data_IF_273143478737
#
_entry.id   IF_273143478737
#
_cell.length_a   1.000
_cell.length_b   1.000
_cell.length_c   1.000
_cell.angle_alpha   90.00
_cell.angle_beta   90.00
_cell.angle_gamma   90.00
#
_symmetry.space_group_name_H-M   'P 1'
#
loop_
_entity.id
_entity.type
_entity.pdbx_description
1 polymer ?
#
# COMPACT_ATOMS: atom_id res chain seq x y z
N UNK A 1 -18.90 7.22 1.84
CA UNK A 1 -20.22 7.14 1.03
C UNK A 1 -20.25 5.97 1.22
N UNK A 2 -21.81 5.37 1.21
CA UNK A 2 -22.42 4.40 1.58
C UNK A 2 -23.21 4.40 0.52
N UNK A 3 -22.76 3.32 -0.32
CA UNK A 3 -24.42 2.91 -1.87
C UNK A 3 -25.79 2.89 -1.13
N UNK A 4 -26.54 3.29 -1.53
CA UNK A 4 -27.93 3.09 -1.64
C UNK A 4 -28.33 1.95 -2.39
N UNK A 5 -29.61 1.01 -1.95
CA UNK A 5 -30.03 -0.34 -2.31
C UNK A 5 -30.10 -0.58 -3.54
N UNK A 6 -30.73 0.91 -4.06
CA UNK A 6 -31.16 1.17 -5.90
C UNK A 6 -30.05 1.72 -6.35
N UNK A 7 -28.89 2.33 -5.72
CA UNK A 7 -27.57 3.15 -6.92
C UNK A 7 -27.04 2.20 -7.44
N UNK A 8 -26.34 2.59 -8.61
CA UNK A 8 -25.40 2.05 -9.72
C UNK A 8 -24.33 2.69 -10.10
N UNK A 9 -23.15 2.27 -9.22
CA UNK A 9 -21.82 3.12 -9.88
C UNK A 9 -21.98 2.59 -11.48
N UNK A 10 -22.04 3.91 -12.03
CA UNK A 10 -21.51 3.99 -13.52
C UNK A 10 -20.50 4.42 -13.99
N UNK A 11 -19.56 5.35 -13.09
CA UNK A 11 -18.29 5.66 -13.25
C UNK A 11 -17.25 5.82 -12.14
N UNK A 12 -16.15 6.07 -12.63
CA UNK A 12 -14.86 6.23 -11.68
C UNK A 12 -14.09 7.34 -12.15
N UNK A 13 -14.12 8.67 -11.71
CA UNK A 13 -13.49 9.40 -11.93
C UNK A 13 -12.04 9.10 -11.74
N UNK A 14 -10.98 9.12 -11.88
CA UNK A 14 -9.22 9.17 -11.24
C UNK A 14 -8.94 10.23 -12.01
N UNK A 15 -8.41 10.92 -11.52
CA UNK A 15 -7.31 12.25 -12.05
C UNK A 15 -6.12 11.31 -12.79
N UNK A 16 -5.99 11.73 -14.00
CA UNK A 16 -4.45 11.20 -14.84
C UNK A 16 -3.21 12.54 -14.23
N UNK A 17 -2.56 11.96 -13.30
CA UNK A 17 -1.80 12.43 -13.14
C UNK A 17 -0.33 11.47 -13.59
N UNK A 18 0.41 11.20 -14.48
CA UNK A 18 1.89 10.68 -14.66
C UNK A 18 2.59 10.85 -13.48
N UNK A 19 2.41 9.75 -12.36
CA UNK A 19 3.43 9.56 -11.40
C UNK A 19 3.97 8.44 -10.74
N UNK A 20 4.57 8.30 -10.57
CA UNK A 20 5.67 6.64 -9.81
C UNK A 20 4.10 6.26 -8.79
N UNK A 21 4.48 5.10 -9.43
CA UNK A 21 3.92 3.80 -8.52
C UNK A 21 4.34 2.56 -8.53
N UNK A 22 3.94 2.04 -7.69
CA UNK A 22 4.02 0.71 -7.06
C UNK A 22 2.83 -0.41 -6.91
N UNK A 23 2.68 -1.36 -7.17
CA UNK A 23 1.59 -2.32 -6.72
C UNK A 23 2.08 -3.45 -5.84
N UNK A 24 2.30 -3.93 -4.79
CA UNK A 24 2.62 -5.49 -4.27
C UNK A 24 1.85 -6.13 -3.92
N UNK A 25 1.37 -7.18 -4.12
CA UNK A 25 0.40 -8.63 -3.97
C UNK A 25 0.85 -9.82 -3.13
N UNK A 26 0.31 -10.68 -2.54
CA UNK A 26 0.59 -12.22 -2.01
C UNK A 26 -0.63 -12.86 -2.39
N UNK A 27 -0.86 -13.91 -2.88
CA UNK A 27 -2.02 -13.98 -2.81
C UNK A 27 -0.81 -15.99 -2.51
N UNK A 28 -1.88 -16.91 -1.79
CA UNK A 28 -1.17 -18.12 -1.84
C UNK A 28 -1.04 -19.10 -2.98
N UNK A 29 -2.05 -18.81 -3.90
CA UNK A 29 -2.21 -19.10 -5.23
C UNK A 29 -2.00 -17.77 -6.37
N UNK A 30 -1.21 -18.26 -7.01
CA UNK A 30 -2.07 -16.71 -8.32
C UNK A 30 -2.83 -16.67 -8.70
N UNK A 31 -3.97 -17.48 -8.77
CA UNK A 31 -5.59 -17.36 -9.65
C UNK A 31 -6.41 -16.78 -8.24
N UNK A 32 -5.65 -17.28 -7.31
CA UNK A 32 -7.00 -16.53 -6.32
C UNK A 32 -6.68 -14.68 -5.98
N UNK A 33 -7.78 -14.42 -5.18
CA UNK A 33 -8.03 -12.89 -4.60
C UNK A 33 -6.44 -12.97 -3.75
N UNK A 34 -5.20 -11.69 -3.60
CA UNK A 34 -4.27 -12.01 -2.59
C UNK A 34 -4.65 -11.42 -0.89
N UNK A 35 -4.16 -11.77 -0.35
CA UNK A 35 -4.38 -12.15 1.08
C UNK A 35 -4.24 -10.81 1.32
N UNK A 36 -3.30 -9.94 1.03
CA UNK A 36 -2.51 -8.29 1.66
C UNK A 36 -1.72 -8.33 0.35
N UNK A 37 -2.61 -6.90 0.10
CA UNK A 37 -1.86 -6.15 -0.88
C UNK A 37 -1.51 -3.86 -0.54
N UNK A 38 -0.47 -3.66 -1.50
CA UNK A 38 -0.09 -2.46 -1.21
C UNK A 38 -0.04 -1.57 -2.37
N UNK A 39 -0.68 -0.85 -2.54
CA UNK A 39 -0.87 0.59 -3.66
C UNK A 39 -0.26 1.99 -3.16
N UNK A 40 1.00 2.04 -3.92
CA UNK A 40 1.94 3.17 -3.49
C UNK A 40 1.84 4.39 -4.59
N UNK A 41 1.37 5.39 -4.24
CA UNK A 41 1.59 6.53 -5.34
C UNK A 41 2.66 7.56 -4.74
N UNK A 42 3.30 8.28 -5.77
CA UNK A 42 4.04 9.10 -4.88
C UNK A 42 4.55 10.42 -6.09
N UNK A 43 5.22 11.42 -6.10
CA UNK A 43 6.02 11.98 -6.87
C UNK A 43 7.44 12.00 -6.25
N UNK A 44 7.86 12.83 -7.02
CA UNK A 44 9.95 12.09 -6.94
C UNK A 44 10.41 13.58 -6.87
N UNK A 45 10.99 13.84 -6.22
CA UNK A 45 11.53 15.71 -6.40
C UNK A 45 12.84 15.13 -5.93
N UNK A 46 13.81 15.56 -6.38
CA UNK A 46 15.17 15.56 -6.11
C UNK A 46 15.80 14.21 -6.15
N UNK A 47 14.84 13.19 -6.63
CA UNK A 47 14.91 11.49 -6.47
C UNK A 47 14.22 11.27 -4.69
N UNK A 48 14.03 12.20 -4.00
CA UNK A 48 12.93 11.82 -2.57
C UNK A 48 11.60 11.73 -2.72
N UNK A 49 11.05 11.15 -1.98
CA UNK A 49 9.63 10.50 -2.08
C UNK A 49 8.54 12.15 -1.38
N UNK A 50 7.87 12.77 -2.17
CA UNK A 50 7.06 13.46 -1.73
C UNK A 50 5.50 13.44 -2.49
N UNK A 51 4.49 13.57 -1.35
CA UNK A 51 3.02 13.44 -1.36
C UNK A 51 3.03 12.19 -1.65
N UNK A 52 3.09 11.26 -1.09
CA UNK A 52 2.95 9.78 -0.90
C UNK A 52 1.36 9.80 -1.26
N UNK A 53 0.83 8.41 -1.53
CA UNK A 53 -0.85 8.13 -1.31
C UNK A 53 -0.29 6.24 -1.11
N UNK A 54 -0.86 5.79 -0.43
CA UNK A 54 -0.62 4.40 0.43
C UNK A 54 -2.10 3.44 0.27
N UNK A 55 -2.55 2.77 -0.12
CA UNK A 55 -3.79 2.51 -0.13
C UNK A 55 -3.18 0.63 0.67
N UNK A 56 -3.93 0.09 1.48
CA UNK A 56 -3.65 -1.49 1.62
C UNK A 56 -5.15 -1.92 1.68
N UNK A 57 -4.94 -3.35 1.40
CA UNK A 57 -6.26 -4.35 1.67
C UNK A 57 -5.66 -5.35 1.91
N UNK A 58 -6.40 -6.26 3.06
CA UNK A 58 -6.23 -7.14 3.50
C UNK A 58 -5.67 -7.32 5.06
N UNK A 59 -5.38 -5.72 5.50
CA UNK A 59 -5.01 -5.69 6.94
C UNK A 59 -5.92 -5.26 7.77
N UNK A 60 -7.23 -5.26 7.24
CA UNK A 60 -8.27 -4.73 7.80
C UNK A 60 -9.62 -5.21 7.15
N UNK A 61 -11.02 -4.70 7.98
CA UNK A 61 -12.18 -5.30 7.35
C UNK A 61 -12.72 -4.41 5.69
N UNK A 62 -11.83 -3.27 5.47
CA UNK A 62 -12.26 -3.14 4.50
C UNK A 62 -10.85 -2.22 4.00
N UNK A 63 -10.93 -2.00 2.68
CA UNK A 63 -9.11 -1.27 2.32
C UNK A 63 -9.57 0.00 2.49
N UNK A 64 -7.82 0.25 3.17
CA UNK A 64 -7.53 1.29 4.15
C UNK A 64 -6.46 2.28 3.62
N UNK A 65 -6.65 3.79 3.65
CA UNK A 65 -5.85 4.71 3.05
C UNK A 65 -4.83 4.51 4.00
N UNK A 66 -3.52 4.62 4.58
CA UNK A 66 -2.03 4.18 5.04
C UNK A 66 -1.64 5.99 5.65
N UNK A 67 -2.26 6.64 6.44
CA UNK A 67 -1.45 8.17 6.21
C UNK A 67 -0.21 7.96 7.41
N UNK A 68 -0.22 6.74 7.93
CA UNK A 68 0.84 6.67 8.88
C UNK A 68 2.29 6.76 7.80
N UNK A 69 1.92 5.87 7.40
CA UNK A 69 3.04 5.19 6.13
C UNK A 69 3.20 6.51 5.36
N UNK A 70 1.99 7.16 4.65
CA UNK A 70 2.76 8.29 3.98
C UNK A 70 3.15 9.32 4.26
N UNK A 71 2.84 9.85 6.16
CA UNK A 71 3.96 10.58 6.52
C UNK A 71 5.46 10.24 6.61
N UNK A 72 5.70 9.08 7.15
CA UNK A 72 7.03 8.41 7.10
C UNK A 72 7.60 7.88 5.72
N UNK A 73 7.20 8.06 4.80
CA UNK A 73 7.80 8.76 3.48
C UNK A 73 8.29 10.03 2.80
N UNK A 74 7.63 10.64 3.42
CA UNK A 74 8.10 11.98 3.00
C UNK A 74 9.36 12.31 2.79
N UNK A 75 10.04 12.82 1.95
CA UNK A 75 12.00 13.01 2.02
C UNK A 75 12.66 11.94 2.25
N UNK A 76 12.30 10.34 1.84
CA UNK A 76 12.96 9.61 1.95
C UNK A 76 13.50 9.08 0.39
N UNK A 77 14.42 8.59 0.45
CA UNK A 77 14.98 7.87 -0.96
C UNK A 77 14.74 7.03 -1.14
N UNK A 78 14.00 6.10 -1.83
CA UNK A 78 13.63 5.03 -2.80
C UNK A 78 14.33 4.14 -2.51
N UNK A 79 15.76 4.87 -3.18
CA UNK A 79 17.26 3.66 -3.14
C UNK A 79 17.74 3.48 -2.16
N UNK A 80 17.61 3.97 -0.80
CA UNK A 80 18.23 4.03 0.37
C UNK A 80 17.42 2.84 1.44
N UNK A 81 18.26 2.03 2.36
CA UNK A 81 17.74 1.40 2.97
C UNK A 81 16.48 1.90 3.88
N UNK A 82 15.50 0.49 3.49
CA UNK A 82 13.63 1.04 4.08
C UNK A 82 14.22 0.79 5.81
N UNK A 83 14.20 1.99 6.36
CA UNK A 83 14.09 1.79 8.34
C UNK A 83 13.17 1.07 8.61
N UNK A 84 13.38 0.11 9.73
CA UNK A 84 12.35 -0.64 10.36
C UNK A 84 11.29 0.19 11.41
N UNK A 85 11.51 1.85 11.37
CA UNK A 85 11.03 2.79 11.78
C UNK A 85 9.62 3.28 10.34
N UNK A 86 10.16 3.06 9.56
CA UNK A 86 9.03 3.43 8.25
C UNK A 86 8.08 2.51 7.98
N UNK A 87 7.92 0.71 8.57
CA UNK A 87 7.56 -0.24 8.53
C UNK A 87 6.62 -0.57 10.44
N UNK A 88 7.19 0.40 11.19
CA UNK A 88 6.18 0.22 11.69
C UNK A 88 4.78 0.53 12.21
N UNK A 89 3.95 1.03 11.36
CA UNK A 89 2.67 1.18 10.97
C UNK A 89 2.09 -0.04 11.04
N UNK A 90 2.81 -1.26 10.52
CA UNK A 90 1.99 -2.76 10.50
C UNK A 90 1.49 -2.94 12.29
N UNK A 91 2.26 -2.32 13.05
CA UNK A 91 1.77 -2.94 14.78
C UNK A 91 0.51 -1.88 14.58
N UNK A 92 0.01 -0.43 14.31
CA UNK A 92 -0.92 -0.35 14.54
C UNK A 92 -2.31 -0.83 13.30
N UNK A 93 -1.77 -2.24 13.19
CA UNK A 93 -2.96 -2.63 11.99
C UNK A 93 -3.93 -3.37 12.52
N UNK A 94 -5.48 -3.97 12.33
CA UNK A 94 -6.11 -4.72 13.07
C UNK A 94 -6.72 -5.77 11.71
N UNK A 95 -5.88 -6.39 11.25
CA UNK A 95 -6.47 -7.50 10.24
C UNK A 95 -6.71 -8.89 10.87
N UNK A 96 -7.99 -8.78 10.11
CA UNK A 96 -8.71 -10.46 9.87
C UNK A 96 -7.73 -11.38 10.13
N UNK A 97 -8.28 -12.07 11.27
CA UNK A 97 -7.50 -13.78 10.62
C UNK A 97 -8.68 -14.62 10.06
N UNK A 98 -8.11 -15.75 9.01
CA UNK A 98 -8.64 -16.45 8.33
C UNK A 98 -7.64 -17.65 8.29
N UNK A 99 -8.04 -18.90 8.23
CA UNK A 99 -7.60 -20.27 7.55
C UNK A 99 -6.44 -20.37 6.92
N UNK A 100 -6.09 -19.42 6.05
CA UNK A 100 -4.88 -19.32 4.91
C UNK A 100 -3.97 -18.15 5.40
N UNK A 101 -4.41 -17.51 6.08
CA UNK A 101 -3.29 -15.95 6.52
C UNK A 101 -4.19 -15.63 7.98
N UNK A 102 -3.14 -15.60 9.06
CA UNK A 102 -3.15 -15.24 10.31
C UNK A 102 -3.18 -13.83 10.57
N UNK A 103 -3.67 -13.32 11.14
CA UNK A 103 -3.45 -11.75 11.53
C UNK A 103 -1.58 -11.05 11.96
N UNK A 104 -0.93 -11.77 12.22
CA UNK A 104 0.14 -11.97 12.59
C UNK A 104 1.18 -11.82 11.16
N UNK A 105 0.87 -13.25 10.44
CA UNK A 105 1.06 -12.68 9.04
C UNK A 105 0.71 -12.15 8.24
N UNK A 106 -0.53 -11.65 7.99
CA UNK A 106 -0.68 -10.07 7.47
C UNK A 106 -0.08 -8.76 7.58
N UNK A 107 0.16 -8.74 9.38
CA UNK A 107 1.29 -8.04 9.71
C UNK A 107 2.06 -8.03 9.09
N UNK A 108 3.17 -8.93 9.21
CA UNK A 108 4.02 -9.71 8.49
C UNK A 108 4.46 -9.11 7.48
N UNK A 109 3.31 -9.94 6.69
CA UNK A 109 3.43 -9.81 4.70
C UNK A 109 2.98 -8.48 4.55
N UNK A 110 2.55 -7.34 5.48
CA UNK A 110 2.46 -6.22 4.68
C UNK A 110 3.92 -5.30 4.84
N UNK A 111 4.44 -5.33 5.79
CA UNK A 111 5.94 -4.85 6.14
C UNK A 111 6.74 -5.04 4.98
N UNK A 112 7.08 -6.57 4.75
CA UNK A 112 7.57 -7.24 3.32
C UNK A 112 6.90 -6.44 1.99
N UNK A 113 6.08 -6.50 1.62
CA UNK A 113 5.32 -5.47 0.58
C UNK A 113 5.54 -3.98 0.18
N UNK A 114 5.31 -3.76 1.91
CA UNK A 114 5.60 -2.18 1.65
C UNK A 114 7.11 -1.62 1.63
N UNK A 115 7.86 -2.55 2.49
CA UNK A 115 9.85 -2.44 1.65
C UNK A 115 9.65 -1.95 -0.11
N UNK A 116 9.34 -3.66 -0.63
CA UNK A 116 9.10 -4.20 -2.04
C UNK A 116 8.73 -2.62 -2.73
N UNK A 117 7.58 -2.15 -2.50
CA UNK A 117 6.72 -1.27 -2.95
C UNK A 117 7.24 0.42 -3.14
N UNK A 118 7.93 0.64 -1.99
CA UNK A 118 8.96 1.97 -1.90
C UNK A 118 10.10 1.84 -2.67
N UNK A 119 11.02 0.53 -2.68
CA UNK A 119 12.32 0.20 -3.67
C UNK A 119 11.73 0.55 -4.60
N UNK A 120 10.25 -0.17 -5.35
CA UNK A 120 9.92 -0.60 -6.53
C UNK A 120 9.99 0.95 -6.88
N UNK A 121 9.83 2.06 -6.38
CA UNK A 121 9.86 3.74 -7.24
C UNK A 121 11.01 3.84 -7.56
N UNK A 122 12.08 2.99 -7.13
CA UNK A 122 13.53 3.56 -8.03
C UNK A 122 13.30 3.71 -9.33
N UNK A 123 13.10 2.47 -9.87
CA UNK A 123 12.94 2.34 -11.30
C UNK A 123 12.24 3.87 -11.74
N UNK A 124 11.57 4.45 -11.36
CA UNK A 124 11.03 6.03 -11.62
C UNK A 124 12.17 7.18 -11.77
N UNK A 125 13.50 6.77 -10.83
CA UNK A 125 14.39 7.97 -11.35
C UNK A 125 15.30 7.71 -12.62
N UNK A 126 15.26 8.79 -13.24
CA UNK A 126 15.65 8.72 -14.46
C UNK A 126 17.37 9.22 -13.89
#
# INVERSE_FOLDING_TARGET
>A
MKLGSREIITWIKVPMKERPWAFEAVAVIARLFPQVSIALTADLDGGRISNARVGLAGVAKTPIRCETLEKALEGLDPASEVLDGVLAFAESLDPPYDPVASSEYRKYAIKVLARRAIMSLRRWLK
#
